data_IF_838590461921
#
_entry.id   IF_838590461921
#
_cell.length_a   1.000
_cell.length_b   1.000
_cell.length_c   1.000
_cell.angle_alpha   90.00
_cell.angle_beta   90.00
_cell.angle_gamma   90.00
#
_symmetry.space_group_name_H-M   'P 1'
#
loop_
_entity.id
_entity.type
_entity.pdbx_description
1 polymer ?
#
# COMPACT_ATOMS: atom_id res chain seq x y z
N UNK A 1 19.01 25.84 -15.21
CA UNK A 1 17.97 25.86 -14.45
C UNK A 1 18.55 25.07 -12.97
N UNK A 2 18.44 25.83 -12.00
CA UNK A 2 18.64 25.15 -10.58
C UNK A 2 18.11 23.69 -10.24
N UNK A 3 18.70 22.30 -10.02
CA UNK A 3 18.59 21.28 -9.42
C UNK A 3 19.33 21.07 -8.18
N UNK A 4 19.23 20.05 -7.45
CA UNK A 4 19.75 19.00 -6.71
C UNK A 4 20.09 17.60 -7.28
N UNK A 5 21.39 17.24 -7.31
CA UNK A 5 22.12 16.05 -7.77
C UNK A 5 21.97 14.93 -6.69
N UNK A 6 21.58 14.09 -6.34
CA UNK A 6 21.58 12.81 -5.63
C UNK A 6 21.87 11.95 -6.17
N UNK A 7 23.64 11.42 -5.40
CA UNK A 7 24.11 10.06 -5.77
C UNK A 7 23.66 9.22 -4.24
N UNK A 8 22.85 7.93 -4.57
CA UNK A 8 22.53 7.23 -3.46
C UNK A 8 22.70 5.78 -3.40
N UNK A 9 23.44 5.27 -2.97
CA UNK A 9 23.71 3.53 -3.24
C UNK A 9 22.39 2.80 -1.87
N UNK A 10 21.89 1.69 -2.52
CA UNK A 10 21.34 1.23 -1.26
C UNK A 10 21.60 -0.71 -1.36
N UNK A 11 21.75 -1.56 -0.11
CA UNK A 11 22.46 -2.59 -0.22
C UNK A 11 20.93 -3.59 -1.08
N UNK A 12 19.94 -3.31 -0.53
CA UNK A 12 18.76 -4.10 -0.94
C UNK A 12 17.49 -3.28 -0.64
N UNK A 13 16.91 -3.01 -1.75
CA UNK A 13 15.16 -1.95 -1.36
C UNK A 13 14.47 -3.49 -2.31
N UNK A 14 12.96 -3.08 -1.99
CA UNK A 14 11.57 -3.03 -2.81
C UNK A 14 11.17 -2.11 -2.62
N UNK A 15 10.74 -1.50 -3.91
CA UNK A 15 10.01 -0.88 -4.53
C UNK A 15 9.04 -0.90 -4.76
N UNK A 16 8.03 -1.56 -3.63
CA UNK A 16 6.37 -2.67 -3.67
C UNK A 16 5.48 -1.88 -4.81
N UNK A 17 5.12 -2.78 -6.03
CA UNK A 17 4.19 -2.33 -6.99
C UNK A 17 2.75 -2.44 -6.09
N UNK A 18 2.08 -1.57 -6.10
CA UNK A 18 0.82 -1.01 -5.49
C UNK A 18 0.02 -2.75 -5.40
N UNK A 19 -0.52 -3.20 -7.09
CA UNK A 19 -1.11 -4.55 -7.55
C UNK A 19 -0.87 -5.22 -6.81
N UNK A 20 0.55 -5.93 -6.59
CA UNK A 20 1.16 -6.91 -6.03
C UNK A 20 0.68 -7.59 -4.11
N UNK A 21 -0.48 -8.17 -3.78
CA UNK A 21 -0.84 -8.14 -2.09
C UNK A 21 -0.11 -9.65 -1.65
N UNK A 22 0.16 -10.17 -2.48
CA UNK A 22 0.87 -11.80 -1.34
C UNK A 22 2.69 -11.47 -2.29
N UNK A 23 2.81 -11.63 -3.42
CA UNK A 23 3.91 -11.66 -3.85
C UNK A 23 4.17 -9.69 -4.11
N UNK A 24 5.24 -9.82 -2.96
CA UNK A 24 5.46 -7.90 -2.85
C UNK A 24 6.74 -7.85 -4.49
N UNK A 25 6.44 -7.61 -5.30
CA UNK A 25 7.12 -7.71 -6.50
C UNK A 25 7.27 -5.91 -6.27
N UNK A 26 8.99 -5.78 -6.91
CA UNK A 26 9.10 -4.21 -7.28
C UNK A 26 9.17 -3.63 -8.38
N UNK A 27 9.62 -2.48 -8.21
CA UNK A 27 9.31 -1.90 -9.51
C UNK A 27 11.29 -1.44 -9.63
N UNK A 28 11.84 -1.18 -11.02
CA UNK A 28 13.08 -1.76 -10.99
C UNK A 28 14.01 0.23 -10.32
N UNK A 29 13.16 0.83 -10.38
CA UNK A 29 13.88 2.04 -9.73
C UNK A 29 12.22 2.41 -8.33
N UNK A 30 12.92 3.35 -7.82
CA UNK A 30 12.10 4.38 -7.42
C UNK A 30 10.95 4.60 -7.75
N UNK A 31 9.27 4.55 -7.50
CA UNK A 31 8.78 5.44 -8.47
C UNK A 31 8.84 7.29 -7.87
N UNK A 32 8.46 7.73 -8.05
CA UNK A 32 8.50 9.19 -7.99
C UNK A 32 8.09 9.60 -6.63
N UNK A 33 6.84 8.72 -6.31
CA UNK A 33 5.58 9.35 -5.12
C UNK A 33 6.79 8.60 -4.23
N UNK A 34 7.78 7.54 -4.16
CA UNK A 34 8.82 6.89 -3.09
C UNK A 34 9.59 7.98 -2.93
N UNK A 35 10.34 8.39 -3.94
CA UNK A 35 11.36 9.30 -3.82
C UNK A 35 11.34 10.62 -3.12
N UNK A 36 9.36 11.37 -3.02
CA UNK A 36 9.26 12.05 -2.96
C UNK A 36 9.25 12.07 -1.48
N UNK A 37 8.35 11.12 -0.82
CA UNK A 37 7.80 10.99 -0.35
C UNK A 37 9.08 10.73 1.32
N UNK A 38 10.23 10.05 1.04
CA UNK A 38 11.43 9.73 1.88
C UNK A 38 12.45 11.46 1.79
N UNK A 39 12.16 12.13 0.67
CA UNK A 39 12.31 13.55 1.44
C UNK A 39 12.05 14.53 2.04
N UNK A 40 10.40 14.24 1.81
CA UNK A 40 9.19 14.79 2.80
C UNK A 40 9.52 14.05 4.31
N UNK A 41 9.62 13.02 4.48
CA UNK A 41 10.08 12.03 5.63
C UNK A 41 11.44 12.99 6.06
N UNK A 42 12.48 13.19 5.41
CA UNK A 42 13.63 13.52 5.91
C UNK A 42 13.69 14.86 6.34
N UNK A 43 12.99 15.97 5.72
CA UNK A 43 12.62 17.58 6.16
C UNK A 43 11.58 17.67 7.13
N UNK A 44 11.23 16.40 7.76
CA UNK A 44 9.82 16.62 8.53
C UNK A 44 8.64 17.10 8.24
N UNK A 45 8.39 16.84 6.93
CA UNK A 45 7.02 17.93 6.10
C UNK A 45 5.98 17.43 6.48
N UNK A 46 4.79 17.85 7.33
CA UNK A 46 3.32 17.72 7.35
C UNK A 46 2.55 17.81 6.04
N UNK A 47 2.97 18.76 5.09
CA UNK A 47 2.21 19.06 4.25
C UNK A 47 2.87 18.92 2.97
N UNK A 48 2.26 18.61 1.38
CA UNK A 48 2.90 18.66 0.09
C UNK A 48 3.74 19.78 -0.45
N UNK A 49 4.73 19.46 -0.24
CA UNK A 49 5.68 20.37 -1.23
C UNK A 49 6.01 20.37 -2.40
N UNK A 50 5.43 20.99 -3.57
CA UNK A 50 5.41 20.07 -4.74
C UNK A 50 6.94 20.01 -5.87
N UNK A 51 7.51 19.46 -6.21
CA UNK A 51 8.97 18.90 -6.59
C UNK A 51 8.76 17.71 -7.74
N UNK A 52 9.41 18.67 -8.61
CA UNK A 52 9.67 17.45 -10.11
C UNK A 52 10.81 16.48 -9.81
N UNK A 53 10.71 15.03 -10.22
CA UNK A 53 12.59 14.32 -9.78
C UNK A 53 12.49 13.46 -11.18
N UNK A 54 13.63 13.43 -11.74
CA UNK A 54 14.25 12.42 -12.51
C UNK A 54 14.65 11.82 -11.76
N UNK A 55 14.26 10.44 -12.11
CA UNK A 55 14.77 8.92 -11.25
C UNK A 55 15.87 8.03 -12.13
N UNK A 56 16.91 7.66 -11.96
CA UNK A 56 18.02 7.00 -13.07
C UNK A 56 18.61 5.92 -12.31
N UNK A 57 19.01 4.63 -12.44
CA UNK A 57 19.93 4.30 -11.97
C UNK A 57 20.13 2.79 -12.28
N UNK A 58 20.65 1.60 -11.59
CA UNK A 58 20.94 0.31 -11.58
C UNK A 58 21.03 -0.40 -10.50
N UNK A 59 21.02 -1.47 -10.58
CA UNK A 59 21.13 -2.64 -9.68
C UNK A 59 21.34 -3.77 -10.25
N UNK A 60 22.49 -4.76 -9.24
CA UNK A 60 23.22 -5.21 -10.05
C UNK A 60 22.33 -6.81 -10.15
N UNK A 61 21.38 -7.07 -9.01
CA UNK A 61 20.70 -9.00 -9.47
C UNK A 61 19.28 -8.40 -8.84
N UNK A 62 18.38 -9.46 -8.84
CA UNK A 62 16.95 -9.37 -8.85
C UNK A 62 16.81 -10.63 -7.52
N UNK A 63 16.48 -10.85 -6.30
CA UNK A 63 16.61 -11.86 -5.66
C UNK A 63 14.79 -12.08 -5.13
N UNK A 64 14.47 -13.07 -4.94
CA UNK A 64 13.09 -13.60 -4.34
C UNK A 64 13.73 -13.80 -3.13
N UNK A 65 12.88 -13.52 -1.69
CA UNK A 65 12.81 -13.64 -0.56
C UNK A 65 11.77 -14.32 0.01
N UNK A 66 11.67 -15.21 0.32
CA UNK A 66 10.58 -15.90 1.57
C UNK A 66 10.43 -15.15 2.42
N UNK A 67 9.89 -14.78 3.33
CA UNK A 67 9.06 -14.66 4.50
C UNK A 67 7.77 -15.50 5.29
N UNK A 68 8.31 -15.56 6.60
CA UNK A 68 6.62 -15.97 7.70
C UNK A 68 6.08 -14.57 7.44
N UNK A 69 4.75 -14.11 6.95
CA UNK A 69 3.93 -13.16 7.37
C UNK A 69 2.80 -13.44 8.07
N UNK A 70 2.18 -12.40 8.73
CA UNK A 70 1.12 -12.15 9.70
C UNK A 70 -0.58 -12.06 8.43
N UNK A 71 -0.90 -13.39 8.31
CA UNK A 71 -2.53 -13.14 7.37
C UNK A 71 -3.74 -13.04 8.53
N UNK A 72 -4.25 -12.23 8.52
CA UNK A 72 -5.35 -11.69 9.42
C UNK A 72 -6.31 -12.55 8.47
N UNK A 73 -7.23 -13.60 9.43
CA UNK A 73 -8.58 -14.03 8.79
C UNK A 73 -9.77 -13.26 8.35
N UNK A 74 -10.70 -13.72 7.70
CA UNK A 74 -12.08 -13.01 7.47
C UNK A 74 -12.97 -13.85 8.55
N UNK A 75 -12.94 -15.04 9.12
CA UNK A 75 -12.91 -16.01 9.94
C UNK A 75 -12.43 -16.70 11.34
N UNK A 76 -13.10 -16.46 12.15
CA UNK A 76 -12.57 -16.81 13.51
C UNK A 76 -12.12 -18.47 13.50
N UNK A 77 -11.47 -18.60 13.44
CA UNK A 77 -11.04 -20.42 13.79
C UNK A 77 -10.87 -20.64 15.23
N UNK A 78 -11.72 -21.34 16.18
CA UNK A 78 -11.64 -21.20 17.75
C UNK A 78 -10.33 -22.13 18.05
N UNK A 79 -9.95 -23.36 16.95
CA UNK A 79 -9.37 -24.31 17.12
C UNK A 79 -7.61 -24.38 16.65
N UNK A 80 -7.07 -23.04 16.37
CA UNK A 80 -5.80 -22.95 15.67
C UNK A 80 -5.22 -21.08 15.97
N UNK A 81 -4.04 -21.30 15.69
CA UNK A 81 -3.48 -20.03 15.34
C UNK A 81 -3.34 -19.06 16.74
N UNK A 82 -2.96 -17.93 16.25
CA UNK A 82 -3.24 -16.55 17.51
C UNK A 82 -4.30 -15.98 17.04
N UNK A 83 -5.09 -16.15 18.85
CA UNK A 83 -6.18 -14.78 18.81
C UNK A 83 -6.14 -13.58 18.98
N UNK A 84 -6.00 -12.85 18.03
CA UNK A 84 -6.07 -11.14 18.48
C UNK A 84 -7.56 -10.56 18.56
N UNK A 85 -7.08 -9.65 19.43
CA UNK A 85 -8.18 -8.28 19.43
C UNK A 85 -7.19 -6.55 18.68
N UNK A 86 -8.27 -6.63 17.17
CA UNK A 86 -7.65 -5.75 16.84
C UNK A 86 -8.64 -4.49 16.86
N UNK A 87 -7.75 -3.08 17.18
CA UNK A 87 -8.29 -1.30 17.29
C UNK A 87 -9.31 -1.14 16.62
N UNK A 88 -9.17 -1.40 14.90
CA UNK A 88 -10.00 -1.11 14.02
C UNK A 88 -10.51 -2.60 13.02
N UNK A 89 -11.70 -3.24 12.87
CA UNK A 89 -11.94 -4.11 12.28
C UNK A 89 -11.70 -4.21 11.34
N UNK A 90 -12.15 -2.68 10.54
CA UNK A 90 -12.47 -2.49 9.19
C UNK A 90 -10.56 -2.12 8.56
N UNK A 91 -9.97 -2.17 9.31
CA UNK A 91 -8.50 -1.94 9.20
C UNK A 91 -7.38 -3.29 9.26
N UNK A 92 -7.51 -3.97 8.03
CA UNK A 92 -6.01 -5.55 8.52
C UNK A 92 -5.20 -4.77 9.07
N UNK A 93 -4.79 -3.70 8.84
CA UNK A 93 -3.13 -3.05 8.94
C UNK A 93 -3.06 -2.15 10.08
N UNK A 94 -4.26 -2.79 11.29
CA UNK A 94 -4.15 -1.86 12.42
C UNK A 94 -3.65 -2.37 13.68
N UNK A 95 -3.62 -2.16 14.79
CA UNK A 95 -3.15 -2.46 15.69
C UNK A 95 -3.95 -3.29 16.52
N UNK A 96 -3.30 -4.26 17.27
CA UNK A 96 -3.77 -5.69 17.74
C UNK A 96 -3.32 -5.57 18.68
N UNK A 97 -3.89 -6.49 20.06
CA UNK A 97 -3.61 -6.77 21.23
C UNK A 97 -3.65 -8.31 21.13
N UNK A 98 -2.97 -9.19 21.93
CA UNK A 98 -2.58 -10.57 21.50
C UNK A 98 -3.50 -11.16 22.54
N UNK A 99 -4.20 -12.53 22.56
CA UNK A 99 -5.38 -12.74 23.57
C UNK A 99 -4.66 -13.85 24.05
N UNK A 100 -4.60 -15.08 22.99
CA UNK A 100 -4.04 -16.51 23.53
C UNK A 100 -3.32 -17.31 21.89
N UNK A 101 -2.54 -18.25 22.42
CA UNK A 101 -2.08 -18.90 21.14
C UNK A 101 -2.83 -20.06 21.04
N UNK A 102 -3.04 -20.99 20.53
CA UNK A 102 -3.33 -22.38 20.15
C UNK A 102 -2.35 -22.86 20.05
N UNK A 103 -1.84 -24.35 21.12
CA UNK A 103 -0.68 -24.85 20.64
C UNK A 103 -1.34 -26.90 20.12
N UNK A 104 -2.47 -27.03 20.09
CA UNK A 104 -2.76 -27.59 18.81
C UNK A 104 -4.26 -27.38 18.22
N UNK A 105 -4.36 -27.64 16.87
CA UNK A 105 -5.51 -27.94 16.69
C UNK A 105 -6.77 -28.69 17.16
N UNK A 106 -7.74 -28.19 18.00
CA UNK A 106 -8.44 -28.95 18.72
C UNK A 106 -10.03 -27.50 18.67
N UNK A 107 -11.28 -28.30 17.86
CA UNK A 107 -12.32 -27.46 18.14
C UNK A 107 -12.53 -27.10 18.82
N UNK A 108 -13.18 -25.16 18.63
CA UNK A 108 -13.25 -24.77 20.14
C UNK A 108 -11.73 -24.80 21.03
N UNK A 109 -10.87 -24.81 20.79
CA UNK A 109 -9.86 -24.31 21.59
C UNK A 109 -9.70 -23.04 22.65
N UNK A 110 -9.55 -21.96 21.84
CA UNK A 110 -10.28 -20.37 22.41
C UNK A 110 -11.42 -20.26 23.53
N UNK A 111 -12.54 -20.98 23.17
CA UNK A 111 -14.07 -21.10 24.16
C UNK A 111 -13.42 -21.99 25.23
N UNK A 112 -13.18 -23.07 25.09
CA UNK A 112 -12.82 -24.48 25.93
C UNK A 112 -11.85 -23.98 27.16
N UNK A 113 -11.19 -22.82 26.34
CA UNK A 113 -9.53 -23.29 27.10
C UNK A 113 -8.44 -24.27 26.96
N UNK A 114 -8.65 -25.63 26.33
CA UNK A 114 -7.67 -26.42 26.19
C UNK A 114 -6.94 -26.11 24.95
N UNK A 115 -5.65 -26.95 25.28
CA UNK A 115 -4.35 -26.66 24.17
C UNK A 115 -4.18 -25.23 24.21
N UNK A 116 -4.29 -23.87 24.68
CA UNK A 116 -3.77 -22.83 24.56
C UNK A 116 -2.70 -22.31 25.85
N UNK A 117 -2.03 -21.31 24.73
CA UNK A 117 -1.72 -20.25 25.69
C UNK A 117 -2.01 -19.27 26.03
N UNK A 118 -2.72 -18.91 27.23
CA UNK A 118 -3.18 -17.55 27.68
C UNK A 118 -2.39 -16.03 27.59
N UNK A 119 -2.52 -15.00 26.92
CA UNK A 119 -1.62 -14.02 27.12
C UNK A 119 -2.64 -12.77 28.03
N UNK A 120 -3.63 -12.85 27.70
CA UNK A 120 -4.47 -11.66 28.18
C UNK A 120 -5.83 -12.08 28.24
N UNK A 121 -6.07 -12.35 29.59
CA UNK A 121 -7.27 -13.24 30.35
C UNK A 121 -8.66 -12.66 30.06
N UNK A 122 -8.49 -11.10 30.22
CA UNK A 122 -9.40 -10.33 30.10
C UNK A 122 -9.82 -10.41 28.65
N UNK A 123 -8.78 -10.45 27.57
CA UNK A 123 -9.79 -10.75 26.21
C UNK A 123 -10.39 -11.33 25.95
N UNK A 124 -9.32 -12.33 26.29
CA UNK A 124 -9.93 -14.40 26.72
C UNK A 124 -11.61 -14.30 26.96
N UNK A 125 -11.87 -13.86 28.18
CA UNK A 125 -12.75 -13.75 29.27
C UNK A 125 -14.26 -13.01 28.14
N UNK A 126 -14.08 -11.93 27.55
CA UNK A 126 -14.58 -10.75 26.58
C UNK A 126 -15.39 -11.77 25.32
N UNK A 127 -13.83 -12.27 24.42
CA UNK A 127 -13.81 -13.51 23.59
C UNK A 127 -15.33 -14.52 24.08
N UNK A 128 -14.69 -15.41 24.86
CA UNK A 128 -16.29 -16.49 25.57
C UNK A 128 -17.03 -15.77 25.92
N UNK A 129 -17.53 -14.79 26.48
CA UNK A 129 -18.77 -13.83 26.77
C UNK A 129 -19.37 -13.71 25.72
N UNK A 130 -19.03 -13.48 24.12
CA UNK A 130 -19.49 -13.04 23.13
C UNK A 130 -19.91 -14.36 22.17
N UNK A 131 -19.01 -15.48 22.79
CA UNK A 131 -19.65 -16.64 22.38
C UNK A 131 -20.98 -17.15 22.92
N UNK A 132 -21.44 -16.89 24.41
CA UNK A 132 -22.33 -17.59 25.03
C UNK A 132 -23.36 -16.18 24.36
N UNK A 133 -23.13 -14.89 24.48
CA UNK A 133 -23.92 -14.42 24.08
C UNK A 133 -24.57 -14.87 22.61
N UNK A 134 -23.80 -15.19 21.67
CA UNK A 134 -24.35 -15.88 20.45
C UNK A 134 -25.06 -16.55 20.33
N UNK A 135 -24.98 -17.52 21.12
CA UNK A 135 -25.51 -18.74 21.62
C UNK A 135 -27.06 -18.40 22.13
N UNK A 136 -27.05 -17.71 22.76
CA UNK A 136 -28.36 -16.68 23.49
C UNK A 136 -29.43 -16.33 21.86
N UNK A 137 -28.94 -15.30 21.52
CA UNK A 137 -29.41 -14.98 20.12
C UNK A 137 -29.42 -16.21 19.25
N UNK A 138 -29.01 -17.23 19.02
CA UNK A 138 -29.38 -18.00 17.72
C UNK A 138 -30.60 -19.06 18.72
N UNK A 139 -30.66 -19.29 20.15
CA UNK A 139 -31.98 -19.64 20.94
C UNK A 139 -33.23 -18.62 20.42
N UNK A 140 -32.86 -17.56 20.62
CA UNK A 140 -34.21 -16.65 20.13
C UNK A 140 -34.65 -16.77 19.04
N UNK A 141 -33.21 -16.52 18.37
CA UNK A 141 -33.65 -16.84 16.24
C UNK A 141 -34.34 -17.96 15.97
N UNK A 142 -34.19 -18.85 16.63
CA UNK A 142 -35.09 -20.18 16.40
C UNK A 142 -36.47 -20.23 16.92
N UNK A 143 -36.70 -19.43 18.17
CA UNK A 143 -37.87 -19.07 18.40
C UNK A 143 -38.55 -17.98 17.95
N UNK A 144 -38.29 -16.86 17.22
CA UNK A 144 -39.07 -16.23 16.29
C UNK A 144 -39.24 -16.91 14.64
N UNK A 145 -38.22 -17.72 14.23
CA UNK A 145 -38.94 -19.01 13.36
C UNK A 145 -39.96 -19.58 13.61
N UNK A 146 -40.08 -19.98 14.77
CA UNK A 146 -41.10 -20.79 15.10
C UNK A 146 -42.60 -20.31 14.76
N UNK A 147 -42.14 -18.67 15.23
CA UNK A 147 -43.61 -18.12 15.83
C UNK A 147 -43.63 -17.79 13.72
N UNK A 148 -42.99 -17.38 13.08
CA UNK A 148 -43.02 -17.21 11.98
C UNK A 148 -43.88 -18.73 11.26
N UNK A 149 -43.86 -19.72 11.71
CA UNK A 149 -44.19 -21.08 11.40
C UNK A 149 -45.26 -20.91 11.48
N UNK A 150 -45.77 -20.85 12.81
CA UNK A 150 -47.13 -20.68 13.54
C UNK A 150 -47.71 -19.34 12.37
N UNK A 151 -47.24 -17.91 12.32
CA UNK A 151 -47.97 -17.30 11.29
C UNK A 151 -48.43 -17.97 9.83
N UNK A 152 -47.66 -18.42 9.36
CA UNK A 152 -48.11 -19.59 8.28
C UNK A 152 -49.17 -20.39 8.23
N UNK A 153 -49.33 -21.19 9.53
CA UNK A 153 -50.41 -21.68 9.94
C UNK A 153 -51.73 -21.04 10.04
N UNK A 154 -51.61 -20.00 10.89
CA UNK A 154 -52.26 -19.06 11.29
C UNK A 154 -53.11 -18.65 9.63
N UNK A 155 -52.36 -18.22 9.10
CA UNK A 155 -52.76 -17.94 7.47
C UNK A 155 -53.60 -18.74 6.91
N UNK A 156 -53.46 -19.87 7.01
CA UNK A 156 -53.81 -21.07 5.88
C UNK A 156 -55.03 -21.26 6.62
N UNK A 157 -55.46 -20.49 7.87
CA UNK A 157 -56.69 -21.29 8.78
C UNK A 157 -57.71 -20.21 8.43
N UNK A 158 -58.79 -21.14 7.98
CA UNK A 158 -60.18 -20.01 7.52
C UNK A 158 -60.96 -19.25 8.49
N UNK A 159 -60.27 -20.10 9.98
CA UNK A 159 -61.17 -19.77 10.81
C UNK A 159 -60.45 -18.57 12.09
N UNK A 160 -59.51 -17.90 11.36
CA UNK A 160 -58.49 -17.41 12.49
C UNK A 160 -58.81 -15.71 11.56
N UNK A 161 -59.22 -14.70 12.15
CA UNK A 161 -59.53 -13.33 12.15
C UNK A 161 -58.81 -12.91 11.53
N UNK A 162 -58.60 -11.88 10.20
CA UNK A 162 -57.21 -11.18 9.46
C UNK A 162 -56.72 -10.21 10.27
N UNK A 163 -57.48 -9.83 11.36
CA UNK A 163 -56.81 -8.77 12.51
C UNK A 163 -55.74 -9.61 13.36
N UNK A 164 -56.13 -10.25 13.85
CA UNK A 164 -55.13 -11.44 14.47
C UNK A 164 -54.10 -11.39 14.12
N UNK A 165 -54.31 -12.12 13.03
CA UNK A 165 -53.44 -12.44 11.96
C UNK A 165 -52.15 -11.64 11.53
N UNK A 166 -52.99 -10.17 11.57
CA UNK A 166 -51.82 -8.64 10.98
C UNK A 166 -51.23 -8.36 12.80
N UNK A 167 -52.40 -8.76 13.53
CA UNK A 167 -51.22 -8.04 15.24
C UNK A 167 -50.02 -9.10 15.62
N UNK A 168 -50.45 -10.55 14.97
CA UNK A 168 -48.92 -11.41 15.02
C UNK A 168 -48.30 -11.35 14.77
N UNK A 169 -47.92 -10.66 13.53
CA UNK A 169 -47.36 -10.26 12.40
C UNK A 169 -47.06 -9.30 13.04
N UNK A 170 -47.29 -7.71 13.21
CA UNK A 170 -46.13 -6.66 13.98
C UNK A 170 -45.43 -6.98 15.10
N UNK A 171 -46.53 -7.95 16.47
CA UNK A 171 -45.77 -8.16 16.98
C UNK A 171 -44.39 -9.03 17.18
N UNK A 172 -44.47 -10.15 15.68
CA UNK A 172 -43.21 -10.74 15.38
C UNK A 172 -42.26 -9.83 14.94
N UNK A 173 -42.54 -9.00 13.99
CA UNK A 173 -41.71 -8.08 13.39
C UNK A 173 -40.84 -6.92 14.26
N UNK A 174 -41.56 -6.43 15.17
CA UNK A 174 -41.33 -5.77 16.79
C UNK A 174 -40.69 -6.27 16.96
N UNK A 175 -40.31 -8.23 17.71
CA UNK A 175 -39.40 -8.82 18.72
C UNK A 175 -38.20 -8.96 17.85
N UNK A 176 -38.53 -9.21 16.57
CA UNK A 176 -36.89 -9.19 15.08
C UNK A 176 -36.09 -8.11 15.41
N UNK A 177 -36.98 -7.45 15.20
CA UNK A 177 -36.25 -5.48 15.28
C UNK A 177 -35.17 -5.43 16.53
N UNK A 178 -35.71 -5.71 17.78
CA UNK A 178 -35.48 -5.34 19.24
C UNK A 178 -33.88 -6.45 18.95
N UNK A 179 -34.49 -7.68 18.46
CA UNK A 179 -33.16 -8.86 18.64
C UNK A 179 -32.40 -8.64 17.60
N UNK A 180 -32.65 -7.90 16.57
CA UNK A 180 -31.85 -7.83 15.39
C UNK A 180 -30.35 -6.31 15.90
N UNK A 181 -30.79 -5.72 16.65
CA UNK A 181 -30.14 -4.69 17.20
C UNK A 181 -29.36 -4.54 18.18
N UNK A 182 -30.13 -5.54 19.33
CA UNK A 182 -29.51 -6.32 20.40
C UNK A 182 -28.15 -7.17 19.67
N UNK A 183 -28.19 -7.82 18.64
CA UNK A 183 -27.28 -8.48 18.29
C UNK A 183 -26.41 -7.84 17.75
N UNK A 184 -26.30 -6.77 16.98
CA UNK A 184 -25.56 -5.39 16.08
C UNK A 184 -25.02 -4.96 17.24
N UNK A 185 -25.44 -4.54 18.42
CA UNK A 185 -24.83 -4.07 19.18
C UNK A 185 -23.71 -4.76 20.25
N UNK A 186 -24.35 -5.96 20.91
CA UNK A 186 -23.61 -6.93 21.78
C UNK A 186 -23.26 -8.01 21.28
N UNK A 187 -23.49 -8.17 19.94
CA UNK A 187 -22.39 -9.43 19.40
C UNK A 187 -21.49 -8.83 18.47
N UNK A 188 -22.35 -8.88 16.93
CA UNK A 188 -21.66 -8.54 15.91
C UNK A 188 -20.63 -7.40 15.91
N UNK A 189 -20.74 -6.17 16.76
CA UNK A 189 -19.74 -4.81 16.41
C UNK A 189 -18.43 -5.57 16.84
N UNK A 190 -18.76 -5.72 18.82
CA UNK A 190 -17.52 -6.03 19.37
C UNK A 190 -16.98 -7.30 18.77
N UNK A 191 -17.51 -8.48 18.62
CA UNK A 191 -17.25 -9.55 17.81
C UNK A 191 -16.20 -9.41 16.57
N UNK A 192 -16.66 -8.56 15.64
CA UNK A 192 -15.85 -8.25 14.38
C UNK A 192 -14.34 -7.73 14.89
N UNK A 193 -14.11 -7.16 16.50
CA UNK A 193 -12.68 -6.94 16.91
C UNK A 193 -11.75 -8.13 16.76
N UNK A 194 -12.14 -9.21 17.03
CA UNK A 194 -11.66 -10.73 16.74
C UNK A 194 -11.60 -10.99 15.70
N UNK A 195 -9.83 -11.84 15.51
CA UNK A 195 -9.39 -12.24 14.20
C UNK A 195 -8.69 -13.43 15.01
N UNK A 196 -8.52 -14.35 14.21
CA UNK A 196 -7.03 -15.56 14.20
C UNK A 196 -6.26 -14.84 12.96
N UNK A 197 -5.06 -14.85 13.76
CA UNK A 197 -3.92 -14.35 12.87
C UNK A 197 -3.64 -16.07 12.54
N UNK A 198 -2.37 -16.35 10.87
CA UNK A 198 -1.77 -16.98 11.10
C UNK A 198 -0.99 -16.77 10.28
N UNK A 199 0.28 -17.20 10.30
CA UNK A 199 1.69 -17.47 9.86
C UNK A 199 1.87 -18.27 8.50
N UNK A 200 1.76 -17.47 7.09
CA UNK A 200 1.91 -18.21 5.78
C UNK A 200 3.00 -17.36 5.16
N UNK A 201 3.49 -17.98 4.59
CA UNK A 201 4.31 -17.71 3.52
C UNK A 201 4.63 -16.57 2.35
N UNK A 202 4.95 -15.96 2.30
CA UNK A 202 5.09 -14.26 1.64
C UNK A 202 6.30 -14.17 0.92
N UNK A 203 6.28 -13.60 -0.38
CA UNK A 203 7.12 -13.82 -1.50
C UNK A 203 7.69 -12.19 -1.55
N UNK A 204 8.94 -11.94 -1.72
CA UNK A 204 9.52 -10.45 -1.55
C UNK A 204 10.33 -10.52 -3.02
N UNK A 205 10.25 -9.64 -3.81
CA UNK A 205 11.84 -9.06 -5.10
C UNK A 205 11.76 -8.54 -4.23
N UNK A 206 13.67 -8.44 -4.48
CA UNK A 206 14.37 -7.15 -3.80
C UNK A 206 15.94 -7.29 -4.76
N UNK A 207 15.59 -5.90 -5.40
CA UNK A 207 16.93 -5.55 -6.01
C UNK A 207 18.23 -5.59 -4.90
N UNK A 208 18.94 -6.51 -5.81
CA UNK A 208 20.74 -6.03 -4.60
C UNK A 208 21.49 -5.05 -5.13
N UNK A 209 22.29 -4.01 -5.00
CA UNK A 209 23.46 -3.53 -4.98
C UNK A 209 22.98 -2.44 -6.23
N UNK A 210 21.86 -1.36 -5.51
CA UNK A 210 21.20 -0.42 -6.43
C UNK A 210 21.93 0.90 -6.12
N UNK A 211 22.23 1.41 -7.17
CA UNK A 211 23.05 3.04 -7.46
C UNK A 211 22.16 3.19 -8.18
N UNK A 212 21.49 4.46 -7.37
CA UNK A 212 20.26 5.64 -8.05
C UNK A 212 21.16 6.99 -8.50
N UNK A 213 20.89 7.63 -9.23
CA UNK A 213 21.25 9.48 -9.69
C UNK A 213 19.64 9.86 -9.98
N UNK A 214 19.05 10.94 -8.30
CA UNK A 214 18.07 11.92 -8.56
C UNK A 214 18.30 13.31 -8.98
N UNK A 215 17.74 13.74 -9.88
CA UNK A 215 17.92 15.11 -9.89
C UNK A 215 16.40 15.63 -9.49
N UNK A 216 16.16 16.72 -8.45
CA UNK A 216 15.30 17.40 -7.74
C UNK A 216 15.25 18.64 -8.40
N UNK A 217 14.33 18.91 -8.65
CA UNK A 217 13.50 20.53 -8.90
C UNK A 217 12.58 21.31 -8.08
N UNK A 218 12.78 22.07 -7.26
CA UNK A 218 11.53 22.95 -6.53
C UNK A 218 11.77 24.17 -6.12
N UNK A 219 10.55 25.00 -5.94
CA UNK A 219 11.07 26.01 -4.96
C UNK A 219 12.49 26.04 -4.20
N UNK A 220 13.22 27.63 -4.01
CA UNK A 220 14.30 27.54 -3.29
C UNK A 220 14.31 27.29 -2.10
N UNK A 221 13.42 27.73 -1.27
CA UNK A 221 13.28 27.24 0.07
C UNK A 221 13.48 25.63 0.13
N UNK A 222 12.24 24.90 -0.61
CA UNK A 222 11.88 23.19 -0.63
C UNK A 222 13.60 23.05 -0.64
N UNK A 223 14.29 23.52 -1.72
CA UNK A 223 15.51 22.46 -2.25
C UNK A 223 16.77 23.05 -1.48
N UNK A 224 16.86 24.30 -0.35
CA UNK A 224 17.40 24.55 0.69
C UNK A 224 17.28 23.38 2.05
N UNK A 225 16.03 23.32 2.12
CA UNK A 225 15.68 22.32 3.08
C UNK A 225 15.96 20.85 3.22
N UNK A 226 15.95 20.60 1.75
CA UNK A 226 16.18 19.28 1.50
C UNK A 226 17.96 19.21 1.51
N UNK A 227 18.96 19.88 1.35
CA UNK A 227 20.14 19.99 1.33
C UNK A 227 20.88 20.22 3.03
N UNK A 228 19.52 20.91 3.56
CA UNK A 228 19.92 21.12 4.79
C UNK A 228 20.05 19.69 5.88
N UNK A 229 18.71 18.97 5.40
CA UNK A 229 18.31 17.76 6.12
C UNK A 229 18.72 16.87 5.24
N UNK A 230 19.61 16.60 4.47
CA UNK A 230 19.59 15.13 3.54
C UNK A 230 20.27 14.14 4.33
N UNK A 231 21.02 14.58 5.52
CA UNK A 231 21.76 13.36 6.19
C UNK A 231 20.26 12.94 7.45
N UNK A 232 19.07 13.14 6.98
CA UNK A 232 18.15 12.46 7.77
C UNK A 232 17.50 11.76 7.01
N UNK A 233 18.02 11.59 5.80
CA UNK A 233 17.10 10.54 4.45
C UNK A 233 17.56 9.32 4.56
N UNK A 234 16.92 8.74 5.28
CA UNK A 234 17.92 7.40 5.69
C UNK A 234 17.11 5.88 5.10
N UNK A 235 15.99 5.59 4.53
CA UNK A 235 15.35 5.11 3.79
C UNK A 235 14.80 5.68 2.32
N UNK A 236 15.08 4.89 1.30
CA UNK A 236 14.22 5.47 0.00
C UNK A 236 13.32 3.65 -0.08
N UNK A 237 11.74 3.46 -0.37
CA UNK A 237 11.30 2.05 0.08
C UNK A 237 10.55 1.80 0.98
N UNK A 238 11.03 0.88 2.00
CA UNK A 238 10.55 0.66 3.05
C UNK A 238 11.22 0.90 4.23
N UNK A 239 10.77 0.48 5.47
CA UNK A 239 12.11 1.51 6.72
C UNK A 239 13.55 1.02 6.50
N UNK A 240 13.33 -0.50 6.25
CA UNK A 240 14.88 -1.31 6.19
C UNK A 240 15.24 -1.14 5.08
N UNK A 241 14.99 -0.61 3.71
CA UNK A 241 15.58 -0.30 2.70
C UNK A 241 16.77 1.10 3.11
N UNK A 242 17.60 0.77 3.63
CA UNK A 242 18.47 2.09 4.26
C UNK A 242 19.32 2.29 3.12
N UNK A 243 19.76 3.76 2.83
CA UNK A 243 20.04 4.41 2.05
C UNK A 243 21.65 4.82 3.00
N UNK A 244 22.66 5.06 1.42
CA UNK A 244 23.91 5.49 1.61
C UNK A 244 23.77 6.84 0.49
N UNK A 245 23.60 8.42 1.25
CA UNK A 245 24.36 9.28 0.33
C UNK A 245 25.44 9.14 0.17
N UNK A 246 25.70 9.09 -0.91
CA UNK A 246 26.96 9.78 -1.70
C UNK A 246 27.47 10.55 -1.71
N UNK A 247 26.49 11.79 -2.53
CA UNK A 247 26.51 13.00 -3.31
C UNK A 247 25.13 13.65 -3.23
N UNK A 248 25.34 14.62 -2.29
CA UNK A 248 24.49 15.92 -2.41
C UNK A 248 24.92 17.26 -2.92
N UNK A 249 24.58 17.69 -4.14
CA UNK A 249 24.88 18.65 -5.00
C UNK A 249 24.10 19.58 -5.83
N UNK A 250 24.47 21.20 -5.24
CA UNK A 250 23.56 21.71 -6.26
C UNK A 250 24.01 21.97 -7.90
N UNK A 251 23.06 21.64 -8.88
CA UNK A 251 23.40 21.51 -9.89
C UNK A 251 22.82 22.09 -10.65
N UNK A 252 23.44 22.69 -11.93
CA UNK A 252 22.45 23.66 -13.29
C UNK A 252 22.39 22.49 -14.28
N UNK A 253 21.06 22.74 -14.78
CA UNK A 253 20.49 21.76 -15.38
C UNK A 253 20.26 22.59 -16.78
N UNK A 254 20.97 21.81 -18.23
CA UNK A 254 20.91 22.99 -19.40
C UNK A 254 19.57 22.45 -20.48
N UNK A 255 19.48 22.68 -21.49
CA UNK A 255 18.96 22.33 -22.61
C UNK A 255 19.96 21.53 -23.50
N UNK A 256 19.60 20.52 -24.57
CA UNK A 256 20.07 19.64 -25.42
C UNK A 256 20.49 20.71 -26.29
N UNK A 257 21.68 21.31 -26.43
CA UNK A 257 22.22 22.06 -27.94
C UNK A 257 22.33 21.52 -28.74
N UNK A 258 23.11 19.96 -28.83
CA UNK A 258 24.00 19.82 -29.69
C UNK A 258 23.45 17.89 -29.66
N UNK A 259 23.92 16.91 -30.54
CA UNK A 259 24.00 15.41 -30.11
C UNK A 259 24.57 15.44 -28.93
N UNK A 260 24.05 15.19 -27.78
CA UNK A 260 24.64 14.65 -26.43
C UNK A 260 24.95 13.30 -26.10
N UNK A 261 26.20 12.85 -25.97
CA UNK A 261 26.49 11.48 -25.54
C UNK A 261 26.34 11.25 -24.23
N UNK A 262 25.83 10.36 -24.09
CA UNK A 262 25.58 9.83 -22.37
C UNK A 262 26.32 9.29 -21.86
N UNK A 263 27.96 9.50 -21.20
CA UNK A 263 28.76 9.03 -21.16
C UNK A 263 29.20 7.55 -19.76
N UNK A 264 27.63 7.51 -19.27
CA UNK A 264 27.47 6.12 -18.60
C UNK A 264 26.29 4.83 -19.59
N UNK A 265 27.40 3.58 -19.61
CA UNK A 265 26.11 2.85 -19.99
C UNK A 265 25.53 2.06 -19.48
N UNK A 266 25.48 2.33 -18.10
CA UNK A 266 24.83 1.37 -16.89
C UNK A 266 23.83 1.94 -16.19
N UNK A 267 22.98 3.07 -16.52
CA UNK A 267 22.19 3.43 -16.02
C UNK A 267 20.92 3.57 -16.88
N UNK A 268 19.61 2.92 -16.41
CA UNK A 268 18.39 2.90 -16.82
C UNK A 268 17.84 4.04 -16.22
N UNK A 269 16.90 4.84 -17.07
CA UNK A 269 16.07 5.87 -16.78
C UNK A 269 14.52 5.51 -16.56
N UNK A 270 13.67 6.54 -15.84
CA UNK A 270 12.22 6.21 -16.20
C UNK A 270 12.45 7.71 -16.90
N UNK A 271 11.19 7.46 -18.29
CA UNK A 271 11.30 8.51 -18.99
C UNK A 271 10.12 8.68 -19.46
N UNK A 272 8.96 9.83 -18.79
CA UNK A 272 7.69 10.01 -18.68
C UNK A 272 7.56 10.14 -20.64
N UNK A 273 6.68 9.61 -21.11
CA UNK A 273 6.13 9.13 -22.38
C UNK A 273 5.56 10.66 -23.11
N UNK A 274 4.97 11.63 -22.14
CA UNK A 274 5.37 13.42 -22.65
C UNK A 274 6.76 13.76 -23.62
N UNK A 275 7.66 12.99 -23.08
CA UNK A 275 8.95 12.81 -23.73
C UNK A 275 9.37 12.38 -25.13
N UNK A 276 8.24 11.19 -25.26
CA UNK A 276 8.62 10.80 -26.44
C UNK A 276 7.16 10.60 -27.71
N UNK A 277 6.32 11.72 -27.52
CA UNK A 277 4.94 11.75 -28.11
C UNK A 277 5.67 12.17 -29.85
N UNK A 278 4.88 11.93 -30.74
CA UNK A 278 5.20 12.04 -31.88
C UNK A 278 5.02 13.27 -32.63
N UNK A 279 3.94 13.76 -32.34
CA UNK A 279 3.69 15.24 -32.99
C UNK A 279 4.72 16.60 -32.54
N UNK A 280 5.45 16.10 -31.43
CA UNK A 280 6.28 16.87 -31.68
C UNK A 280 7.80 16.73 -32.78
N UNK A 281 7.99 17.49 -33.41
CA UNK A 281 9.00 17.22 -34.40
C UNK A 281 10.36 17.05 -33.64
N UNK A 282 10.29 16.79 -32.40
CA UNK A 282 11.34 16.80 -31.37
C UNK A 282 11.78 15.54 -30.93
N UNK A 283 11.12 14.07 -31.31
CA UNK A 283 11.59 13.02 -30.99
C UNK A 283 12.71 12.35 -31.06
N UNK A 284 13.62 12.77 -30.26
CA UNK A 284 14.84 12.81 -30.43
C UNK A 284 15.83 12.10 -29.20
N UNK A 285 15.34 11.01 -28.54
CA UNK A 285 15.85 10.31 -27.45
C UNK A 285 16.41 8.85 -28.26
N UNK A 286 17.62 8.36 -28.13
CA UNK A 286 17.80 7.32 -29.05
C UNK A 286 18.85 6.18 -28.12
N UNK A 287 18.25 5.51 -28.66
CA UNK A 287 19.37 3.77 -27.31
C UNK A 287 20.83 3.55 -28.35
N UNK A 288 21.09 4.82 -29.34
CA UNK A 288 22.27 4.08 -30.05
C UNK A 288 22.07 5.23 -31.40
N UNK A 289 23.67 5.09 -31.89
CA UNK A 289 24.17 6.29 -33.06
C UNK A 289 23.37 6.18 -34.04
N UNK A 290 22.54 4.74 -34.08
CA UNK A 290 21.85 4.82 -35.46
C UNK A 290 20.50 5.08 -35.58
N UNK A 291 20.06 5.65 -34.45
CA UNK A 291 18.81 6.36 -34.40
C UNK A 291 17.32 5.39 -34.41
N UNK A 292 17.62 4.25 -33.50
CA UNK A 292 16.94 3.36 -32.68
C UNK A 292 16.15 4.11 -31.90
N UNK A 293 14.28 3.90 -31.70
CA UNK A 293 13.40 4.33 -30.53
C UNK A 293 13.88 3.99 -28.89
N UNK A 294 13.20 4.97 -28.03
CA UNK A 294 13.92 3.95 -26.53
C UNK A 294 12.82 3.02 -26.57
N UNK A 295 13.42 2.10 -26.41
CA UNK A 295 12.64 0.32 -25.98
C UNK A 295 12.49 0.40 -24.86
N UNK A 296 12.04 -0.07 -23.72
CA UNK A 296 11.69 -0.56 -22.18
C UNK A 296 10.57 -0.71 -22.12
N UNK A 297 10.43 -1.20 -20.33
CA UNK A 297 9.04 -1.79 -19.81
C UNK A 297 8.03 -0.17 -19.74
N UNK A 298 7.05 -0.16 -19.81
CA UNK A 298 5.97 0.49 -19.44
C UNK A 298 5.30 0.33 -18.34
N UNK A 299 5.69 1.61 -17.75
CA UNK A 299 4.67 1.39 -16.43
C UNK A 299 3.95 3.28 -16.14
N UNK A 300 2.77 2.53 -15.34
CA UNK A 300 2.22 3.84 -14.86
C UNK A 300 3.19 4.14 -13.20
N UNK A 301 3.71 4.98 -12.90
CA UNK A 301 4.21 5.91 -11.58
C UNK A 301 3.62 6.63 -11.52
N UNK A 302 3.49 6.23 -9.71
CA UNK A 302 2.92 7.30 -9.03
C UNK A 302 3.60 8.39 -8.42
N UNK A 303 3.50 9.85 -9.09
CA UNK A 303 3.58 10.68 -8.08
C UNK A 303 3.46 11.23 -7.06
N UNK A 304 2.15 11.89 -7.40
CA UNK A 304 1.68 12.13 -6.07
C UNK A 304 0.22 11.80 -5.60
N UNK A 305 -0.64 12.63 -5.08
CA UNK A 305 -2.06 11.64 -4.75
C UNK A 305 -2.70 12.74 -3.84
N UNK A 306 -4.14 12.49 -3.96
CA UNK A 306 -5.14 13.48 -2.81
C UNK A 306 -5.73 12.20 -1.55
N UNK A 307 -5.99 12.90 -0.99
CA UNK A 307 -6.94 12.05 0.38
C UNK A 307 -8.47 12.21 0.48
N UNK A 308 -8.81 10.95 0.01
CA UNK A 308 -10.40 11.14 -0.17
C UNK A 308 -10.79 10.59 1.77
N UNK A 309 -11.36 11.20 2.26
CA UNK A 309 -11.96 10.82 3.48
C UNK A 309 -13.24 9.40 3.27
N UNK A 310 -13.30 8.32 3.20
CA UNK A 310 -14.19 7.74 2.93
C UNK A 310 -15.29 7.79 4.43
N UNK A 311 -15.99 7.17 4.64
CA UNK A 311 -17.79 6.46 5.64
C UNK A 311 -16.75 5.92 6.69
N UNK A 312 -16.71 5.89 7.65
CA UNK A 312 -16.28 5.19 8.94
C UNK A 312 -15.19 5.59 9.16
N UNK A 313 -14.29 7.26 9.43
CA UNK A 313 -13.08 7.51 9.12
C UNK A 313 -12.09 7.07 8.47
N UNK A 314 -12.27 6.17 7.64
CA UNK A 314 -11.33 5.48 6.41
C UNK A 314 -10.95 6.72 5.50
N UNK A 315 -9.80 6.86 5.15
CA UNK A 315 -9.15 7.32 4.29
C UNK A 315 -8.44 6.67 3.16
N UNK A 316 -8.93 7.03 1.45
CA UNK A 316 -8.40 6.16 0.41
C UNK A 316 -7.35 7.67 -0.07
N UNK A 317 -5.95 7.08 -0.95
CA UNK A 317 -4.94 7.49 -1.11
C UNK A 317 -5.54 7.71 -3.06
N UNK A 318 -5.59 8.33 -3.84
CA UNK A 318 -6.24 8.51 -4.78
C UNK A 318 -4.70 9.11 -5.35
N UNK A 319 -3.51 8.06 -6.53
CA UNK A 319 -2.59 8.36 -7.14
C UNK A 319 -2.98 9.09 -8.30
N UNK A 320 -1.96 10.27 -8.37
CA UNK A 320 -1.69 10.55 -10.01
C UNK A 320 -0.40 9.99 -10.55
N UNK A 321 -0.84 9.40 -11.72
CA UNK A 321 0.35 8.22 -12.35
C UNK A 321 0.64 8.91 -13.64
N UNK A 322 1.44 8.64 -14.01
CA UNK A 322 2.33 8.99 -14.85
C UNK A 322 2.84 8.30 -15.61
N UNK A 323 2.22 7.77 -17.16
CA UNK A 323 2.72 6.75 -18.11
C UNK A 323 4.04 7.16 -18.15
N UNK A 324 5.20 6.17 -18.01
CA UNK A 324 6.49 6.24 -17.86
C UNK A 324 7.48 4.53 -18.60
N UNK A 325 8.45 5.31 -19.30
CA UNK A 325 9.35 3.93 -19.28
C UNK A 325 10.28 3.80 -18.94
N UNK A 326 10.13 2.53 -18.70
CA UNK A 326 11.83 1.92 -17.66
C UNK A 326 12.84 1.64 -19.37
N UNK A 327 13.98 2.51 -19.43
CA UNK A 327 14.99 2.57 -20.32
C UNK A 327 15.98 2.91 -20.47
N UNK A 328 17.12 2.44 -21.14
CA UNK A 328 18.36 3.14 -21.38
C UNK A 328 18.41 4.49 -22.28
N UNK A 329 19.27 5.60 -22.03
CA UNK A 329 19.58 6.57 -22.93
C UNK A 329 20.48 7.28 -23.06
N UNK A 330 20.79 6.60 -24.11
CA UNK A 330 22.89 6.92 -24.88
C UNK A 330 23.22 7.98 -25.55
N UNK A 331 21.83 8.50 -25.92
CA UNK A 331 22.22 9.61 -26.84
C UNK A 331 20.91 10.82 -26.76
N UNK A 332 21.11 11.73 -26.68
CA UNK A 332 20.42 12.95 -26.77
C UNK A 332 20.23 13.87 -27.68
N UNK A 333 19.41 14.15 -29.32
CA UNK A 333 19.67 15.09 -30.30
C UNK A 333 19.04 16.44 -29.56
N UNK A 334 19.58 17.57 -30.18
CA UNK A 334 19.19 18.98 -29.88
C UNK A 334 17.51 18.93 -30.16
N UNK A 335 17.21 19.78 -29.62
CA UNK A 335 15.25 20.28 -30.17
C UNK A 335 14.53 19.23 -28.93
N UNK A 336 15.29 18.01 -27.98
CA UNK A 336 14.21 17.45 -27.07
C UNK A 336 13.89 18.37 -25.88
N UNK A 337 12.34 19.26 -26.49
CA UNK A 337 11.60 20.38 -25.78
C UNK A 337 11.78 19.35 -24.28
N UNK A 338 12.17 19.90 -23.14
CA UNK A 338 12.14 19.51 -21.74
C UNK A 338 12.54 18.78 -20.99
N UNK A 339 13.58 18.24 -22.13
CA UNK A 339 14.80 16.89 -21.76
C UNK A 339 16.04 18.01 -21.34
N UNK A 340 16.29 17.82 -20.17
CA UNK A 340 17.54 18.33 -19.72
C UNK A 340 18.75 17.38 -19.58
N UNK A 341 19.71 18.10 -19.26
CA UNK A 341 21.38 17.19 -19.23
C UNK A 341 22.14 18.25 -17.92
N UNK A 342 22.52 17.17 -17.16
CA UNK A 342 23.31 18.02 -16.06
C UNK A 342 25.07 17.24 -16.48
N UNK A 343 25.63 18.41 -16.86
CA UNK A 343 27.12 17.52 -16.97
C UNK A 343 27.89 18.39 -15.82
N UNK A 344 28.70 16.96 -15.45
CA UNK A 344 30.17 17.45 -14.91
C UNK A 344 31.24 17.54 -15.78
N UNK A 345 32.09 16.84 -14.99
CA UNK A 345 33.77 16.53 -15.45
C UNK A 345 33.81 15.62 -16.50
N UNK A 346 33.23 14.80 -15.72
CA UNK A 346 33.38 13.10 -16.32
C UNK A 346 32.24 12.47 -17.03
N UNK A 347 31.06 12.86 -16.49
CA UNK A 347 29.55 12.48 -16.41
C UNK A 347 28.63 13.69 -17.52
N UNK A 348 27.51 12.76 -17.81
CA UNK A 348 26.71 13.24 -18.92
C UNK A 348 25.47 12.47 -18.14
N UNK A 349 24.37 13.30 -17.59
CA UNK A 349 22.86 12.80 -17.07
C UNK A 349 21.78 13.11 -17.66
N UNK A 350 21.46 12.89 -18.02
CA UNK A 350 19.69 13.12 -19.45
C UNK A 350 18.73 13.14 -17.62
N UNK A 351 18.15 14.59 -17.64
CA UNK A 351 16.90 14.73 -17.14
C UNK A 351 16.09 14.75 -16.95
N UNK A 352 15.19 13.26 -17.01
CA UNK A 352 13.23 13.63 -17.47
C UNK A 352 12.66 13.85 -15.86
N UNK A 353 12.22 15.23 -16.04
CA UNK A 353 11.87 16.16 -14.51
C UNK A 353 10.17 15.64 -14.97
N UNK A 354 9.23 14.69 -14.11
CA UNK A 354 8.05 13.89 -13.94
C UNK A 354 7.55 15.20 -13.27
#
# INVERSE_FOLDING_TARGET
MKAIRLHIKQNIANYKKEETVQNRMTFPLPPYSTVIGALHKACGYTSYHPMQVSVQGKYGSLKTKMYKDDCFLNSLNDDRNLLVKMKNPDMLSSVYQVVATAQKAQGNSFEKGITINVINEKLLEEYRFLKRTKRRIDKHKKIINKMKTRLKEMKADENISAEEVKEFDKRIKHIKAVYDEYEKVKYTIPYSHFRTLAKGPKYYELLCDIELIIHIVADENTMNDIMDNIGNLTAIGRGEDFVEVLECAQTELFDVENIETIKYDFYNAYIPIKYLERDSKNLKIFTNKAGGYVGGTKYLLPKNYTIENLNKGLRKRNFNKIPTIYGSVKFLRRGCKGVLIDKTENETYPVFLA
#
